data_IF_801908229449
#
_entry.id   IF_801908229449
#
_cell.length_a   1.000
_cell.length_b   1.000
_cell.length_c   1.000
_cell.angle_alpha   90.00
_cell.angle_beta   90.00
_cell.angle_gamma   90.00
#
_symmetry.space_group_name_H-M   'P 1'
#
loop_
_entity.id
_entity.type
_entity.pdbx_description
1 polymer ?
#
# COMPACT_ATOMS: atom_id res chain seq x y z
N UNK A 1 -7.61 -108.28 14.16
CA UNK A 1 -8.54 -107.39 14.17
C UNK A 1 -7.87 -106.22 15.25
N UNK A 2 -8.29 -105.68 15.78
CA UNK A 2 -9.11 -104.48 14.49
C UNK A 2 -8.81 -103.05 14.96
N UNK A 3 -7.44 -102.34 14.07
CA UNK A 3 -8.49 -100.95 13.88
C UNK A 3 -8.29 -100.13 15.23
N UNK A 4 -7.58 -99.21 14.99
CA UNK A 4 -7.55 -97.46 15.61
C UNK A 4 -7.83 -97.05 14.05
N UNK A 5 -8.84 -95.86 14.13
CA UNK A 5 -9.35 -94.55 13.79
C UNK A 5 -10.24 -93.74 14.50
N UNK A 6 -9.47 -92.52 14.84
CA UNK A 6 -9.90 -91.59 14.65
C UNK A 6 -11.55 -90.95 13.55
N UNK A 7 -12.01 -90.11 14.29
CA UNK A 7 -13.04 -88.89 13.98
C UNK A 7 -13.35 -88.55 14.95
N UNK A 8 -13.12 -87.05 15.45
CA UNK A 8 -13.28 -85.92 16.26
C UNK A 8 -12.57 -84.53 16.00
N UNK A 9 -12.60 -84.58 14.37
CA UNK A 9 -12.32 -82.82 14.04
C UNK A 9 -13.25 -83.06 13.16
N UNK A 10 -13.84 -81.36 13.28
CA UNK A 10 -14.85 -80.73 12.08
C UNK A 10 -15.79 -80.22 13.10
N UNK A 11 -15.90 -80.23 14.32
CA UNK A 11 -16.97 -78.51 14.58
C UNK A 11 -16.28 -77.40 15.55
N UNK A 12 -15.31 -77.08 14.67
CA UNK A 12 -14.46 -75.69 15.57
C UNK A 12 -14.53 -74.89 14.89
N UNK A 13 -14.49 -75.16 13.49
CA UNK A 13 -13.61 -73.69 12.26
C UNK A 13 -14.41 -72.60 11.96
N UNK A 14 -16.02 -73.03 11.80
CA UNK A 14 -16.90 -72.42 11.98
C UNK A 14 -17.40 -71.16 12.38
N UNK A 15 -17.29 -70.62 13.29
CA UNK A 15 -18.05 -69.71 14.43
C UNK A 15 -16.99 -68.40 14.63
N UNK A 16 -15.20 -69.06 14.57
CA UNK A 16 -14.35 -68.11 14.37
C UNK A 16 -13.90 -67.35 13.58
N UNK A 17 -14.17 -67.43 12.21
CA UNK A 17 -14.02 -67.21 10.91
C UNK A 17 -15.53 -65.77 10.96
N UNK A 18 -16.60 -66.16 11.27
CA UNK A 18 -17.73 -65.65 11.70
C UNK A 18 -17.51 -64.53 12.28
N UNK A 19 -16.95 -64.65 13.26
CA UNK A 19 -16.98 -63.35 14.20
C UNK A 19 -15.74 -62.80 14.15
N UNK A 20 -15.04 -62.81 13.44
CA UNK A 20 -13.73 -62.38 12.90
C UNK A 20 -14.39 -61.35 11.63
N UNK A 21 -15.15 -62.34 10.40
CA UNK A 21 -15.72 -61.48 9.95
C UNK A 21 -16.64 -60.35 9.94
N UNK A 22 -17.59 -60.43 11.21
CA UNK A 22 -18.04 -59.59 11.44
C UNK A 22 -17.82 -57.94 12.01
N UNK A 23 -16.63 -58.77 12.78
CA UNK A 23 -15.87 -57.66 13.70
C UNK A 23 -15.08 -56.18 12.37
N UNK A 24 -14.81 -57.41 11.17
CA UNK A 24 -14.15 -56.83 9.94
C UNK A 24 -14.77 -55.18 9.44
N UNK A 25 -16.26 -56.22 9.16
CA UNK A 25 -17.04 -56.05 8.48
C UNK A 25 -17.61 -54.54 9.13
N UNK A 26 -17.75 -54.76 10.79
CA UNK A 26 -18.09 -53.24 11.77
C UNK A 26 -16.98 -52.46 11.39
N UNK A 27 -15.65 -52.45 11.37
CA UNK A 27 -14.37 -52.19 11.34
C UNK A 27 -14.03 -50.78 9.86
N UNK A 28 -14.49 -51.76 8.97
CA UNK A 28 -14.88 -50.98 7.48
C UNK A 28 -16.02 -50.19 7.82
N UNK A 29 -16.96 -50.67 8.20
CA UNK A 29 -18.33 -49.49 8.37
C UNK A 29 -18.15 -48.05 9.07
N UNK A 30 -17.44 -48.84 10.42
CA UNK A 30 -16.75 -47.65 10.81
C UNK A 30 -15.91 -46.80 10.28
N UNK A 31 -14.80 -47.18 9.32
CA UNK A 31 -13.78 -46.58 8.66
C UNK A 31 -14.68 -45.51 7.75
N UNK A 32 -15.83 -46.21 6.64
CA UNK A 32 -16.91 -45.88 5.81
C UNK A 32 -17.46 -44.33 6.70
N UNK A 33 -17.70 -44.61 7.20
CA UNK A 33 -17.92 -43.18 8.32
C UNK A 33 -17.20 -42.46 8.76
N UNK A 34 -16.15 -42.52 8.94
CA UNK A 34 -15.32 -40.91 9.14
C UNK A 34 -14.57 -40.93 8.10
N UNK A 35 -14.64 -41.42 7.19
CA UNK A 35 -14.21 -40.62 5.83
C UNK A 35 -15.06 -40.31 5.02
N UNK A 36 -16.81 -40.77 5.39
CA UNK A 36 -17.47 -39.51 4.60
C UNK A 36 -17.58 -38.50 5.61
N UNK A 37 -17.33 -38.56 6.98
CA UNK A 37 -17.05 -37.11 8.02
C UNK A 37 -16.22 -36.66 7.66
N UNK A 38 -14.81 -37.02 7.49
CA UNK A 38 -13.70 -36.37 6.92
C UNK A 38 -13.90 -35.23 5.50
N UNK A 39 -14.73 -36.37 4.26
CA UNK A 39 -14.68 -35.36 3.56
C UNK A 39 -15.47 -34.44 3.79
N UNK A 40 -16.74 -34.34 3.77
CA UNK A 40 -17.76 -33.51 4.55
C UNK A 40 -17.09 -32.58 5.22
N UNK A 41 -16.03 -32.56 6.18
CA UNK A 41 -15.41 -31.27 6.65
C UNK A 41 -14.46 -30.72 5.93
N UNK A 42 -13.61 -31.27 5.27
CA UNK A 42 -12.90 -31.15 3.79
C UNK A 42 -13.89 -30.26 2.89
N UNK A 43 -15.02 -30.57 2.67
CA UNK A 43 -16.00 -30.07 1.75
C UNK A 43 -16.21 -28.51 2.46
N UNK A 44 -16.69 -28.53 3.70
CA UNK A 44 -16.71 -27.34 4.13
C UNK A 44 -15.23 -26.49 4.56
N UNK A 45 -14.45 -27.06 5.08
CA UNK A 45 -13.25 -26.27 5.05
C UNK A 45 -13.06 -25.44 3.94
N UNK A 46 -12.98 -26.25 2.34
CA UNK A 46 -12.84 -25.40 1.62
C UNK A 46 -14.27 -24.40 0.82
N UNK A 47 -15.42 -24.50 1.45
CA UNK A 47 -16.18 -23.94 1.14
C UNK A 47 -15.96 -22.61 1.96
N UNK A 48 -15.25 -22.60 3.00
CA UNK A 48 -15.00 -21.11 4.07
C UNK A 48 -14.02 -20.55 3.64
N UNK A 49 -12.67 -21.06 2.93
CA UNK A 49 -11.47 -20.84 2.31
C UNK A 49 -12.20 -19.95 1.51
N UNK A 50 -13.00 -20.24 0.22
CA UNK A 50 -13.86 -19.61 -0.65
C UNK A 50 -14.21 -18.32 0.38
N UNK A 51 -15.04 -18.51 0.81
CA UNK A 51 -15.57 -17.26 1.28
C UNK A 51 -14.56 -16.45 1.88
N UNK A 52 -13.78 -16.70 2.50
CA UNK A 52 -12.70 -15.63 3.20
C UNK A 52 -11.80 -15.03 2.24
N UNK A 53 -11.61 -15.90 0.95
CA UNK A 53 -10.44 -15.30 -0.06
C UNK A 53 -12.07 -13.98 -0.97
N UNK A 54 -12.92 -14.46 -1.14
CA UNK A 54 -14.03 -13.70 -1.52
C UNK A 54 -14.35 -12.23 -0.82
N UNK A 55 -14.42 -12.47 0.83
CA UNK A 55 -13.86 -11.15 1.88
C UNK A 55 -12.90 -10.72 1.52
N UNK A 56 -11.63 -11.30 1.52
CA UNK A 56 -10.68 -10.31 1.22
C UNK A 56 -10.20 -9.28 0.23
N UNK A 57 -10.48 -10.09 -1.15
CA UNK A 57 -11.14 -9.36 -2.30
C UNK A 57 -12.11 -8.76 -2.57
N UNK A 58 -12.82 -8.36 -1.28
CA UNK A 58 -14.10 -7.35 -1.33
C UNK A 58 -13.00 -6.58 -0.57
N UNK A 59 -12.78 -6.71 0.44
CA UNK A 59 -11.72 -5.58 1.03
C UNK A 59 -11.28 -4.83 0.68
N UNK A 60 -10.32 -5.46 -0.27
CA UNK A 60 -9.26 -4.71 -1.02
C UNK A 60 -10.18 -3.87 -1.95
N UNK A 61 -10.88 -3.98 -2.80
CA UNK A 61 -11.91 -3.25 -3.41
C UNK A 61 -12.50 -1.90 -2.55
N UNK A 62 -12.94 -2.25 -1.47
CA UNK A 62 -13.28 -1.13 -0.88
C UNK A 62 -12.14 -0.38 -0.25
N UNK A 63 -10.74 -0.86 -0.16
CA UNK A 63 -10.03 -0.38 0.45
C UNK A 63 -9.24 0.75 -0.90
N UNK A 64 -9.32 0.53 -2.11
CA UNK A 64 -9.11 1.22 -3.08
C UNK A 64 -9.62 1.98 -3.56
N UNK A 65 -11.38 1.70 -3.31
CA UNK A 65 -12.09 2.96 -3.47
C UNK A 65 -12.08 4.02 -2.57
N UNK A 66 -11.97 3.34 -1.07
CA UNK A 66 -11.41 4.68 -0.31
C UNK A 66 -10.31 5.59 -0.09
N UNK A 67 -9.68 4.97 -0.72
CA UNK A 67 -7.95 5.82 -1.17
C UNK A 67 -7.98 6.69 -2.06
N UNK A 68 -9.05 6.04 -3.27
CA UNK A 68 -9.23 7.05 -4.06
C UNK A 68 -10.53 8.17 -3.68
N UNK A 69 -11.37 7.75 -2.96
CA UNK A 69 -12.54 9.22 -2.20
C UNK A 69 -11.16 10.17 -1.82
N UNK A 70 -10.48 9.56 -0.51
CA UNK A 70 -9.60 10.18 -0.55
C UNK A 70 -8.86 11.10 -1.15
N UNK A 71 -8.09 10.35 -1.76
CA UNK A 71 -7.25 11.46 -3.17
C UNK A 71 -8.39 12.61 -3.68
N UNK A 72 -9.42 12.37 -4.43
CA UNK A 72 -10.53 13.30 -4.83
C UNK A 72 -10.58 14.67 -3.99
N UNK A 73 -10.75 14.26 -2.79
CA UNK A 73 -11.40 14.92 -1.55
C UNK A 73 -10.22 15.88 -1.45
N UNK A 74 -9.41 15.11 -1.07
CA UNK A 74 -7.88 16.01 -1.26
C UNK A 74 -7.85 17.11 -2.48
N UNK A 75 -7.61 16.65 -3.30
CA UNK A 75 -7.40 17.32 -4.72
C UNK A 75 -8.58 18.58 -4.44
N UNK A 76 -10.24 18.42 -4.17
CA UNK A 76 -11.22 19.32 -4.27
C UNK A 76 -10.66 20.40 -3.10
N UNK A 77 -10.00 20.28 -1.48
CA UNK A 77 -9.33 21.16 -0.94
C UNK A 77 -8.27 21.63 -1.39
N UNK A 78 -7.34 21.38 -2.13
CA UNK A 78 -6.38 22.34 -3.12
C UNK A 78 -7.02 23.00 -4.01
N UNK A 79 -7.43 22.35 -4.89
CA UNK A 79 -8.36 23.48 -6.05
C UNK A 79 -9.52 24.47 -5.51
N UNK A 80 -9.83 24.39 -4.26
CA UNK A 80 -10.92 25.32 -3.77
C UNK A 80 -9.95 26.63 -3.21
N UNK A 81 -8.95 25.90 -1.96
CA UNK A 81 -7.96 26.97 -1.84
C UNK A 81 -7.27 27.77 -2.97
N UNK A 82 -6.70 27.30 -3.89
CA UNK A 82 -6.38 27.39 -5.47
C UNK A 82 -6.92 29.03 -5.98
N UNK A 83 -8.81 27.89 -5.84
CA UNK A 83 -9.48 29.45 -6.29
C UNK A 83 -9.61 30.63 -5.37
N UNK A 84 -9.83 30.03 -3.80
CA UNK A 84 -9.65 31.51 -3.42
C UNK A 84 -8.44 32.17 -3.25
N UNK A 85 -7.19 31.96 -3.43
CA UNK A 85 -6.53 32.59 -3.82
C UNK A 85 -6.54 33.49 -4.88
N UNK A 86 -7.08 32.82 -6.18
CA UNK A 86 -7.25 33.27 -7.41
C UNK A 86 -8.48 34.54 -7.68
N UNK A 87 -9.37 34.46 -6.31
CA UNK A 87 -10.18 35.23 -6.48
C UNK A 87 -9.43 36.43 -5.72
N UNK A 88 -8.90 36.57 -4.88
CA UNK A 88 -8.28 37.53 -3.59
C UNK A 88 -8.80 37.41 -2.38
N UNK A 89 -9.08 36.50 -1.96
CA UNK A 89 -9.75 35.82 -0.59
C UNK A 89 -8.92 35.73 0.40
N UNK A 90 -8.62 35.78 1.28
CA UNK A 90 -7.87 36.12 2.50
C UNK A 90 -7.14 34.47 2.25
N UNK A 91 -5.82 34.81 3.31
CA UNK A 91 -4.30 33.50 3.32
C UNK A 91 -4.94 32.63 4.05
N UNK A 92 -6.00 32.73 4.89
CA UNK A 92 -6.57 31.95 6.09
C UNK A 92 -6.82 30.37 5.66
N UNK A 93 -7.18 30.35 3.88
CA UNK A 93 -7.15 29.26 3.01
C UNK A 93 -6.20 28.68 3.11
N UNK A 94 -4.76 29.22 2.91
CA UNK A 94 -3.42 28.47 2.72
C UNK A 94 -2.92 27.46 4.08
N UNK A 95 -3.20 27.60 5.01
CA UNK A 95 -3.34 27.52 6.53
C UNK A 95 -4.20 25.59 6.03
N UNK A 96 -5.27 25.54 5.02
CA UNK A 96 -5.98 24.11 4.86
C UNK A 96 -4.91 23.22 4.37
N UNK A 97 -3.88 23.69 3.66
CA UNK A 97 -2.68 23.67 2.18
C UNK A 97 -1.54 23.14 3.44
N UNK A 98 -1.26 23.95 4.26
CA UNK A 98 -0.18 23.79 5.64
C UNK A 98 -0.40 22.67 6.22
N UNK A 99 -1.20 22.04 6.73
CA UNK A 99 -2.10 21.16 7.69
C UNK A 99 -2.67 19.96 6.91
N UNK A 100 -2.01 19.08 6.86
CA UNK A 100 -1.77 17.52 7.61
C UNK A 100 -0.80 16.53 6.62
N UNK A 101 0.21 16.40 6.45
CA UNK A 101 1.08 14.87 6.41
C UNK A 101 1.92 14.12 7.40
N UNK A 102 2.44 15.45 8.70
CA UNK A 102 3.75 15.07 9.13
C UNK A 102 3.20 14.83 10.89
N UNK A 103 2.35 15.61 10.99
CA UNK A 103 1.71 15.31 12.34
C UNK A 103 0.77 14.15 12.60
N UNK A 104 0.82 13.10 11.42
CA UNK A 104 0.05 12.09 11.51
C UNK A 104 1.05 10.80 11.68
N UNK A 105 1.60 10.65 11.14
CA UNK A 105 3.68 10.19 11.40
C UNK A 105 3.27 9.23 12.74
N UNK A 106 3.94 10.45 13.35
CA UNK A 106 4.20 10.36 15.30
C UNK A 106 3.02 9.38 16.04
N UNK A 107 1.70 9.90 15.40
CA UNK A 107 0.40 9.22 16.35
C UNK A 107 0.20 7.97 15.36
N UNK A 108 0.22 7.71 14.29
CA UNK A 108 0.58 6.58 13.45
C UNK A 108 1.05 5.18 13.81
N UNK A 109 2.04 5.96 14.59
CA UNK A 109 3.31 5.00 15.22
C UNK A 109 2.57 3.71 16.26
N UNK A 110 1.84 4.34 17.03
CA UNK A 110 0.60 3.46 18.15
C UNK A 110 -0.45 2.84 17.48
N UNK A 111 -0.67 2.82 16.37
CA UNK A 111 -1.71 2.20 15.73
C UNK A 111 -2.07 1.14 15.02
N UNK A 112 -2.76 0.40 15.55
CA UNK A 112 -2.61 -1.12 14.36
C UNK A 112 -2.53 -1.40 13.12
N UNK A 113 -2.20 -1.87 12.29
CA UNK A 113 -2.00 -1.74 10.98
C UNK A 113 -3.27 -1.51 9.86
N UNK A 114 -4.18 -2.33 10.60
CA UNK A 114 -5.74 -2.39 10.11
C UNK A 114 -6.64 -1.12 10.39
N UNK A 115 -6.24 -0.20 10.96
CA UNK A 115 -6.70 1.56 11.44
C UNK A 115 -6.07 2.48 10.98
N UNK A 116 -4.32 2.06 10.39
CA UNK A 116 -3.36 3.25 9.84
C UNK A 116 -4.20 4.08 8.97
N UNK A 117 -4.72 3.06 7.88
CA UNK A 117 -5.71 3.42 6.64
C UNK A 117 -6.66 4.42 7.03
N UNK A 118 -7.36 4.43 8.42
CA UNK A 118 -9.06 5.04 8.75
C UNK A 118 -8.44 6.82 9.30
N UNK A 119 -7.21 6.25 10.50
CA UNK A 119 -7.07 7.57 10.91
C UNK A 119 -5.98 8.68 9.86
N UNK A 120 -5.40 8.03 8.83
CA UNK A 120 -4.66 8.80 7.47
C UNK A 120 -6.21 9.40 7.23
N UNK A 121 -7.16 8.82 6.58
CA UNK A 121 -8.69 9.13 6.15
C UNK A 121 -8.91 10.81 6.76
N UNK A 122 -9.13 10.20 7.90
CA UNK A 122 -9.73 10.69 8.70
C UNK A 122 -9.20 12.19 9.74
N UNK A 123 -7.91 12.27 9.33
CA UNK A 123 -7.16 12.98 9.68
C UNK A 123 -7.29 13.48 11.21
N UNK A 124 -7.70 12.17 11.82
CA UNK A 124 -7.51 12.18 13.62
C UNK A 124 -6.13 11.46 14.06
N UNK A 125 -5.70 12.53 14.40
CA UNK A 125 -4.44 11.94 15.79
C UNK A 125 -4.89 11.65 16.40
N UNK A 126 -6.16 11.09 17.35
CA UNK A 126 -6.28 10.66 18.66
C UNK A 126 -7.36 9.52 18.58
N UNK A 127 -6.52 8.44 18.93
CA UNK A 127 -7.41 7.50 19.44
C UNK A 127 -6.93 7.13 20.78
N UNK A 128 -8.03 7.36 21.75
CA UNK A 128 -8.01 7.47 22.76
C UNK A 128 -7.20 5.85 23.36
N UNK A 129 -6.06 5.76 24.11
CA UNK A 129 -5.27 4.61 24.09
C UNK A 129 -5.99 2.89 25.27
N UNK A 130 -7.57 3.67 25.21
CA UNK A 130 -8.11 3.16 26.33
C UNK A 130 -9.20 2.16 26.21
N UNK A 131 -9.62 2.60 25.16
CA UNK A 131 -10.64 1.84 23.81
C UNK A 131 -10.53 0.82 22.76
N UNK A 132 -10.16 -0.06 22.66
CA UNK A 132 -10.15 -0.77 21.44
C UNK A 132 -10.99 -0.20 19.89
N UNK A 133 -10.38 -0.11 18.82
CA UNK A 133 -11.07 0.06 17.53
C UNK A 133 -11.66 1.90 17.39
N UNK A 134 -11.28 1.89 16.15
CA UNK A 134 -11.83 3.32 16.11
C UNK A 134 -13.53 3.33 16.09
N UNK A 135 -14.35 3.83 16.92
CA UNK A 135 -15.50 3.37 16.89
C UNK A 135 -16.27 4.57 15.65
N UNK A 136 -17.36 3.83 15.71
CA UNK A 136 -17.78 5.04 14.27
C UNK A 136 -18.17 5.87 14.50
N UNK A 137 -18.73 6.40 16.01
CA UNK A 137 -18.91 7.76 16.10
C UNK A 137 -17.80 8.97 16.16
N UNK A 138 -16.84 8.25 16.35
CA UNK A 138 -15.57 8.99 16.00
C UNK A 138 -14.93 9.18 14.51
N UNK A 139 -15.49 8.15 13.80
CA UNK A 139 -15.35 8.10 12.41
C UNK A 139 -16.44 9.78 12.07
N UNK A 140 -17.72 9.41 12.20
CA UNK A 140 -18.67 10.38 11.73
C UNK A 140 -18.62 11.89 12.40
N UNK A 141 -17.85 12.34 13.81
CA UNK A 141 -17.50 13.03 13.85
C UNK A 141 -16.71 14.00 13.16
N UNK A 142 -15.63 13.19 12.86
CA UNK A 142 -14.50 13.73 11.98
C UNK A 142 -14.39 14.10 10.45
N UNK A 143 -15.56 13.17 9.83
CA UNK A 143 -16.54 13.05 8.27
C UNK A 143 -17.21 14.65 8.19
N UNK A 144 -17.88 14.87 9.47
CA UNK A 144 -18.82 15.91 9.63
C UNK A 144 -18.14 17.02 9.83
N UNK A 145 -17.05 17.25 10.38
CA UNK A 145 -15.78 18.37 10.63
C UNK A 145 -15.28 18.65 9.20
N UNK A 146 -14.74 17.85 8.17
CA UNK A 146 -14.24 17.81 7.15
C UNK A 146 -15.42 18.24 6.51
N UNK A 147 -16.34 18.20 6.13
CA UNK A 147 -17.59 18.59 5.41
C UNK A 147 -17.97 19.93 5.61
N UNK A 148 -18.22 19.85 7.44
CA UNK A 148 -18.07 22.09 7.53
C UNK A 148 -16.88 22.49 6.76
N UNK A 149 -15.53 22.05 6.88
CA UNK A 149 -14.41 23.03 7.08
C UNK A 149 -14.64 23.25 5.53
N UNK A 150 -14.80 22.11 4.37
CA UNK A 150 -15.34 22.44 3.32
C UNK A 150 -16.37 23.62 2.76
N UNK A 151 -17.69 22.86 3.37
CA UNK A 151 -18.75 23.71 3.48
C UNK A 151 -18.42 25.82 3.69
N UNK A 152 -17.50 25.29 4.65
CA UNK A 152 -17.02 26.75 5.16
C UNK A 152 -16.04 27.48 4.05
N UNK A 153 -14.80 26.92 3.64
CA UNK A 153 -14.14 26.60 2.41
C UNK A 153 -14.99 27.37 0.89
N UNK A 154 -16.25 27.08 1.18
CA UNK A 154 -16.88 27.27 -0.21
C UNK A 154 -17.58 28.18 -0.11
N UNK A 155 -18.34 28.53 1.02
CA UNK A 155 -18.40 29.97 1.39
C UNK A 155 -17.95 31.42 1.27
N UNK A 156 -16.89 30.83 1.89
CA UNK A 156 -15.45 32.01 1.68
C UNK A 156 -15.28 32.48 0.08
N UNK A 157 -14.73 31.48 -0.92
CA UNK A 157 -14.59 31.64 -2.18
C UNK A 157 -15.91 31.99 -2.92
N UNK A 158 -17.35 32.11 -2.52
CA UNK A 158 -18.28 32.77 -3.17
C UNK A 158 -18.82 34.19 -2.63
N UNK A 159 -17.89 34.29 -1.52
CA UNK A 159 -18.05 36.07 -0.69
C UNK A 159 -16.53 36.51 -1.59
N UNK A 160 -15.64 35.95 -1.77
CA UNK A 160 -14.42 36.56 -2.26
C UNK A 160 -14.99 36.36 -3.59
N UNK A 161 -15.61 35.98 -4.44
CA UNK A 161 -16.31 35.92 -6.00
C UNK A 161 -17.29 37.04 -6.19
N UNK A 162 -17.97 37.29 -5.11
CA UNK A 162 -19.02 38.59 -5.33
C UNK A 162 -18.18 39.69 -4.97
N UNK A 163 -17.36 39.76 -4.01
CA UNK A 163 -16.34 41.23 -3.81
C UNK A 163 -15.93 41.44 -5.36
N UNK A 164 -15.33 40.70 -5.76
CA UNK A 164 -14.30 40.87 -7.20
C UNK A 164 -15.34 41.10 -8.15
N UNK A 165 -16.40 40.52 -8.21
CA UNK A 165 -17.77 40.68 -9.25
C UNK A 165 -17.87 42.49 -9.31
N UNK A 166 -18.11 42.42 -7.84
CA UNK A 166 -18.90 44.08 -7.59
C UNK A 166 -17.46 45.40 -7.46
N UNK A 167 -16.34 44.95 -7.44
CA UNK A 167 -15.31 45.50 -7.91
C UNK A 167 -14.93 46.09 -9.05
N UNK A 168 -15.05 44.91 -10.36
CA UNK A 168 -15.07 44.77 -12.18
C UNK A 168 -16.49 46.07 -12.08
N UNK A 169 -17.77 45.66 -11.56
CA UNK A 169 -18.55 46.85 -12.43
C UNK A 169 -18.42 48.37 -11.66
N UNK A 170 -17.61 48.22 -10.81
CA UNK A 170 -17.47 49.93 -10.32
C UNK A 170 -16.20 50.16 -11.38
N UNK A 171 -15.78 49.34 -11.32
CA UNK A 171 -14.18 49.97 -12.58
C UNK A 171 -14.80 49.65 -14.31
N UNK A 172 -15.50 48.79 -14.59
CA UNK A 172 -16.42 49.20 -15.55
C UNK A 172 -16.76 50.72 -15.43
N UNK A 173 -17.69 50.98 -14.77
CA UNK A 173 -18.07 51.98 -14.39
C UNK A 173 -17.36 53.34 -14.33
N UNK A 174 -16.37 53.06 -13.66
CA UNK A 174 -15.24 54.52 -14.09
C UNK A 174 -14.12 54.16 -15.42
N UNK A 175 -14.24 53.32 -15.87
CA UNK A 175 -13.85 53.55 -17.62
C UNK A 175 -14.97 53.78 -18.66
N UNK A 176 -16.40 53.55 -18.51
CA UNK A 176 -17.11 54.22 -19.34
C UNK A 176 -17.51 55.76 -18.98
N UNK A 177 -16.81 56.28 -17.90
CA UNK A 177 -16.81 57.64 -17.42
C UNK A 177 -18.08 58.02 -16.84
N UNK A 178 -19.01 56.81 -16.20
CA UNK A 178 -20.08 57.03 -15.51
C UNK A 178 -19.21 57.50 -14.15
N UNK A 179 -18.06 57.97 -13.94
CA UNK A 179 -18.07 58.69 -12.69
C UNK A 179 -17.29 59.58 -12.94
N UNK A 180 -17.43 60.41 -11.68
CA UNK A 180 -16.28 61.85 -11.09
C UNK A 180 -14.80 61.58 -12.10
N UNK A 181 -14.27 62.23 -12.48
CA UNK A 181 -12.99 62.14 -13.07
C UNK A 181 -12.11 61.83 -11.30
N UNK A 182 -12.50 62.22 -10.54
CA UNK A 182 -12.11 62.14 -8.88
C UNK A 182 -12.10 60.45 -8.38
N UNK A 183 -13.83 59.83 -8.63
CA UNK A 183 -13.92 58.71 -7.97
C UNK A 183 -13.24 57.89 -9.22
N UNK A 184 -12.98 57.80 -10.15
CA UNK A 184 -12.35 57.00 -11.06
C UNK A 184 -11.12 56.97 -10.74
N UNK A 185 -10.28 57.94 -10.79
CA UNK A 185 -8.86 57.97 -9.84
C UNK A 185 -8.78 56.70 -8.60
N UNK A 186 -9.77 57.15 -7.71
CA UNK A 186 -9.87 56.34 -6.57
C UNK A 186 -10.51 54.97 -6.63
N UNK A 187 -10.91 54.63 -7.66
CA UNK A 187 -11.41 53.31 -8.07
C UNK A 187 -10.13 52.50 -9.22
N UNK A 188 -9.98 53.43 -9.80
CA UNK A 188 -8.86 53.00 -10.64
C UNK A 188 -7.12 52.64 -9.43
N UNK A 189 -7.33 53.29 -8.37
CA UNK A 189 -6.36 53.01 -7.38
C UNK A 189 -6.70 51.78 -6.15
N UNK A 190 -7.84 51.95 -6.08
CA UNK A 190 -8.37 50.44 -5.61
C UNK A 190 -8.24 48.98 -6.08
N UNK A 191 -8.58 49.65 -7.55
CA UNK A 191 -8.30 48.20 -8.60
C UNK A 191 -6.70 47.86 -8.61
N UNK A 192 -6.09 48.48 -8.92
CA UNK A 192 -3.97 48.66 -8.39
C UNK A 192 -3.93 47.89 -7.31
N UNK A 193 -4.43 48.35 -6.33
CA UNK A 193 -3.79 47.62 -4.94
C UNK A 193 -4.57 46.30 -4.77
N UNK A 194 -5.60 45.56 -4.84
CA UNK A 194 -6.47 44.57 -5.00
C UNK A 194 -5.54 43.90 -5.89
N UNK A 195 -5.10 44.37 -7.09
CA UNK A 195 -3.95 42.94 -8.11
C UNK A 195 -3.12 43.16 -7.47
N UNK A 196 -2.22 44.09 -6.61
CA UNK A 196 -1.05 43.65 -6.02
C UNK A 196 -0.97 42.40 -4.79
N UNK A 197 -2.29 42.62 -4.09
CA UNK A 197 -2.81 41.79 -3.08
C UNK A 197 -2.70 40.27 -4.12
N UNK A 198 -3.44 40.04 -4.83
CA UNK A 198 -3.61 38.83 -5.41
C UNK A 198 -2.26 38.69 -6.43
N UNK A 199 -1.60 39.31 -6.58
CA UNK A 199 0.11 38.90 -6.92
C UNK A 199 1.07 38.40 -5.25
N UNK A 200 0.78 39.02 -4.50
CA UNK A 200 1.47 38.34 -3.26
C UNK A 200 0.36 37.46 -2.90
N UNK A 201 -0.93 37.28 -2.55
CA UNK A 201 -1.27 36.31 -2.20
C UNK A 201 -0.74 34.62 -3.48
N UNK A 202 -0.73 34.91 -4.53
CA UNK A 202 -0.48 33.91 -5.34
C UNK A 202 1.61 33.59 -5.57
N UNK A 203 2.27 34.52 -5.14
CA UNK A 203 3.71 34.11 -4.74
C UNK A 203 3.62 33.15 -3.28
N UNK A 204 2.69 33.56 -2.58
CA UNK A 204 3.02 32.66 -1.29
C UNK A 204 2.38 31.38 -1.10
N UNK A 205 1.51 31.19 -2.21
CA UNK A 205 0.83 29.53 -2.63
C UNK A 205 1.85 29.32 -3.45
N UNK A 206 2.81 29.65 -4.37
CA UNK A 206 3.61 29.06 -5.13
C UNK A 206 4.68 28.86 -4.28
N UNK A 207 5.36 29.68 -3.07
CA UNK A 207 6.29 29.36 -1.89
C UNK A 207 5.44 28.03 -1.45
N UNK A 208 4.76 27.86 -1.41
CA UNK A 208 3.87 27.18 -0.52
C UNK A 208 4.41 25.42 -1.19
N UNK A 209 3.85 25.48 -2.29
CA UNK A 209 3.61 24.51 -3.48
C UNK A 209 5.00 24.11 -3.49
N UNK A 210 5.70 24.78 -4.06
CA UNK A 210 7.12 24.96 -4.31
C UNK A 210 7.88 23.94 -2.47
N UNK A 211 7.78 24.73 -1.62
CA UNK A 211 8.38 24.26 -0.29
C UNK A 211 7.73 22.35 -0.48
N UNK A 212 6.19 22.47 -0.44
CA UNK A 212 6.17 20.51 -0.73
C UNK A 212 6.68 19.61 -1.61
N UNK A 213 6.94 20.65 -2.44
CA UNK A 213 7.55 19.80 -4.14
C UNK A 213 9.27 19.23 -3.84
N UNK A 214 9.95 20.13 -3.18
CA UNK A 214 11.02 19.76 -2.53
C UNK A 214 11.40 18.58 -1.66
N UNK A 215 10.16 18.75 -0.72
CA UNK A 215 10.31 17.79 0.04
C UNK A 215 9.88 16.26 -0.36
N UNK A 216 8.84 15.88 -1.20
CA UNK A 216 8.47 15.25 -2.01
C UNK A 216 9.79 14.91 -2.29
N UNK A 217 10.54 15.80 -3.19
CA UNK A 217 11.74 14.98 -3.74
C UNK A 217 12.55 14.42 -2.51
N UNK A 218 12.78 15.02 -1.38
CA UNK A 218 13.72 14.48 -0.63
C UNK A 218 13.63 13.27 0.08
N UNK A 219 11.87 13.11 0.06
CA UNK A 219 11.32 12.18 0.62
C UNK A 219 11.21 11.02 -0.44
N UNK A 220 11.29 10.93 -1.12
CA UNK A 220 11.55 10.57 -2.56
C UNK A 220 12.92 9.44 -3.06
N UNK A 221 14.17 10.49 -2.79
CA UNK A 221 15.42 10.56 -2.88
C UNK A 221 16.05 9.92 -1.57
N UNK A 222 15.01 9.67 -0.13
CA UNK A 222 15.56 8.93 0.83
C UNK A 222 14.77 7.77 0.93
N UNK A 223 14.29 7.45 0.21
CA UNK A 223 13.48 5.95 -0.05
C UNK A 223 14.48 5.26 -0.90
N UNK A 224 14.56 6.18 -2.00
CA UNK A 224 15.37 5.21 -3.23
C UNK A 224 17.32 5.10 -2.76
N UNK A 225 17.44 5.84 -1.82
CA UNK A 225 18.53 5.82 -1.24
C UNK A 225 18.48 4.66 -0.07
N UNK A 226 17.87 4.17 0.87
CA UNK A 226 17.50 3.13 1.49
C UNK A 226 16.84 1.83 0.95
N UNK A 227 16.29 1.88 -0.13
CA UNK A 227 16.08 0.87 -1.00
C UNK A 227 17.29 0.09 -1.25
N UNK A 228 18.30 0.89 -1.98
CA UNK A 228 19.50 0.90 -2.65
C UNK A 228 20.31 -0.20 -1.42
N UNK A 229 20.64 0.73 -0.37
CA UNK A 229 21.01 0.11 0.96
C UNK A 229 20.13 -1.11 1.29
N UNK A 230 19.40 -1.56 1.51
CA UNK A 230 18.93 -2.78 2.17
C UNK A 230 19.34 -3.73 0.80
N UNK A 231 18.71 -3.19 -0.35
CA UNK A 231 19.39 -4.37 -1.38
C UNK A 231 20.78 -4.95 -1.73
N UNK A 232 21.69 -3.83 -1.20
CA UNK A 232 23.28 -4.10 -0.93
C UNK A 232 23.30 -5.04 0.02
N UNK A 233 22.21 -4.84 1.47
CA UNK A 233 22.33 -5.87 2.68
C UNK A 233 21.95 -7.34 2.34
N UNK A 234 20.76 -7.24 1.49
CA UNK A 234 20.24 -8.54 0.89
C UNK A 234 21.53 -9.68 -0.17
N UNK A 235 22.38 -8.48 -0.79
CA UNK A 235 23.28 -9.73 -1.43
C UNK A 235 24.59 -9.77 -0.66
N UNK A 236 24.92 -9.15 0.33
CA UNK A 236 25.46 -9.48 1.45
C UNK A 236 25.43 -10.56 2.03
N UNK A 237 24.07 -10.83 2.67
CA UNK A 237 23.69 -11.78 3.67
C UNK A 237 23.51 -12.89 2.74
N UNK A 238 23.09 -13.22 1.51
CA UNK A 238 23.07 -14.33 0.98
C UNK A 238 24.68 -14.26 0.00
N UNK A 239 25.50 -13.68 0.13
CA UNK A 239 26.91 -14.17 0.14
C UNK A 239 27.39 -14.98 1.38
N UNK A 240 27.20 -14.46 2.11
CA UNK A 240 27.47 -15.19 3.57
C UNK A 240 26.81 -16.47 3.56
N UNK A 241 25.86 -16.74 3.37
CA UNK A 241 25.03 -17.53 3.35
C UNK A 241 25.41 -18.54 2.67
N UNK A 242 25.15 -18.02 1.35
CA UNK A 242 26.51 -19.21 0.75
C UNK A 242 27.97 -20.07 0.98
N UNK A 243 28.53 -18.81 1.91
CA UNK A 243 29.95 -19.44 2.18
C UNK A 243 29.85 -20.06 3.58
N UNK A 244 28.39 -20.14 3.85
CA UNK A 244 28.23 -20.62 5.58
C UNK A 244 27.64 -22.14 4.75
N UNK A 245 26.79 -22.35 3.99
CA UNK A 245 26.17 -23.72 3.51
C UNK A 245 27.66 -24.26 2.99
N UNK A 246 28.87 -23.92 2.13
CA UNK A 246 30.17 -24.29 1.44
C UNK A 246 30.89 -24.95 2.70
N UNK A 247 30.61 -24.11 3.69
CA UNK A 247 31.35 -24.22 5.19
C UNK A 247 31.02 -26.10 5.47
N UNK A 248 29.34 -25.88 5.58
CA UNK A 248 28.79 -26.74 6.44
C UNK A 248 28.85 -28.18 5.80
N UNK A 249 28.89 -28.13 4.08
CA UNK A 249 28.89 -29.10 3.30
C UNK A 249 30.39 -29.98 3.07
N UNK A 250 31.52 -28.84 3.79
CA UNK A 250 32.74 -29.30 3.21
C UNK A 250 33.02 -30.21 5.10
N UNK A 251 32.01 -29.34 6.55
CA UNK A 251 32.20 -30.67 7.18
C UNK A 251 31.77 -31.59 7.26
N UNK A 252 30.98 -31.38 6.56
CA UNK A 252 30.07 -32.92 6.59
C UNK A 252 30.72 -33.80 5.56
N UNK A 253 30.92 -33.62 4.66
CA UNK A 253 32.55 -34.09 3.73
C UNK A 253 33.73 -34.36 4.93
N UNK A 254 34.10 -33.57 5.48
CA UNK A 254 35.43 -34.25 6.83
C UNK A 254 34.81 -35.46 7.58
N UNK A 255 33.44 -35.22 8.28
CA UNK A 255 33.12 -35.80 9.31
C UNK A 255 32.84 -37.33 8.69
N UNK A 256 32.34 -37.47 6.91
CA UNK A 256 32.05 -38.86 6.35
C UNK A 256 33.67 -39.57 6.34
N UNK A 257 34.44 -38.96 5.92
CA UNK A 257 35.45 -39.43 6.18
C UNK A 257 35.96 -39.92 6.99
N UNK A 258 35.84 -39.00 8.46
CA UNK A 258 36.65 -39.36 9.29
C UNK A 258 35.92 -40.41 9.67
N UNK A 259 34.53 -40.87 9.78
CA UNK A 259 33.70 -41.83 10.03
C UNK A 259 34.33 -43.59 9.26
N UNK A 260 34.46 -43.29 7.83
CA UNK A 260 35.20 -44.24 7.01
C UNK A 260 36.27 -45.04 7.78
N UNK A 261 37.12 -43.84 8.23
CA UNK A 261 38.52 -44.22 8.59
C UNK A 261 37.85 -44.76 9.71
N UNK A 262 37.48 -44.39 11.04
CA UNK A 262 37.05 -45.02 12.07
C UNK A 262 35.86 -46.42 11.85
N UNK A 263 35.83 -46.80 10.91
CA UNK A 263 35.03 -48.02 10.84
C UNK A 263 35.23 -48.80 9.32
N UNK A 264 36.69 -48.68 9.42
CA UNK A 264 37.43 -49.72 8.89
C UNK A 264 38.74 -50.13 9.30
N UNK A 265 39.24 -51.51 8.75
CA UNK A 265 38.78 -52.71 8.87
C UNK A 265 38.09 -53.65 10.19
N UNK A 266 37.41 -53.16 10.67
CA UNK A 266 37.51 -54.22 12.15
C UNK A 266 36.18 -54.93 11.70
N UNK A 267 35.57 -55.19 10.67
CA UNK A 267 33.93 -56.32 10.79
C UNK A 267 34.02 -57.06 9.67
N UNK A 268 35.30 -58.11 9.67
CA UNK A 268 35.62 -59.33 9.27
C UNK A 268 35.25 -60.45 9.95
N UNK A 269 35.28 -59.65 10.90
CA UNK A 269 35.75 -61.18 12.52
C UNK A 269 34.44 -60.98 13.79
N UNK A 270 33.33 -61.40 13.49
CA UNK A 270 32.58 -62.38 14.26
C UNK A 270 31.02 -62.46 13.66
N UNK A 271 31.29 -63.18 12.63
CA UNK A 271 30.09 -64.00 12.56
C UNK A 271 30.69 -65.41 13.15
N UNK A 272 29.41 -66.11 14.46
CA UNK A 272 29.80 -67.14 14.69
C UNK A 272 29.84 -67.70 16.42
N UNK A 273 28.63 -67.89 16.69
CA UNK A 273 28.54 -68.22 18.80
C UNK A 273 27.11 -67.88 19.26
N UNK A 274 26.33 -68.15 18.87
CA UNK A 274 25.64 -68.81 20.01
C UNK A 274 24.56 -67.52 20.59
N UNK A 275 22.87 -68.29 20.21
CA UNK A 275 21.77 -67.85 20.75
C UNK A 275 21.91 -67.28 22.39
N UNK A 276 20.96 -66.10 22.27
CA UNK A 276 19.47 -66.19 23.15
C UNK A 276 19.05 -65.27 23.23
N UNK A 277 17.51 -64.80 22.94
CA UNK A 277 16.50 -64.28 23.01
C UNK A 277 16.71 -62.87 24.30
N UNK A 278 15.98 -62.22 23.27
CA UNK A 278 15.42 -60.82 23.91
C UNK A 278 14.80 -59.70 22.31
N UNK A 279 13.89 -59.34 22.41
CA UNK A 279 13.35 -58.68 21.42
C UNK A 279 13.65 -57.04 21.96
N UNK A 280 14.50 -56.11 21.61
CA UNK A 280 14.46 -54.50 22.59
C UNK A 280 13.45 -53.33 21.09
N UNK A 281 12.71 -53.58 21.55
CA UNK A 281 12.32 -52.63 20.17
C UNK A 281 13.05 -51.26 20.26
N UNK A 282 12.98 -50.46 19.12
CA UNK A 282 13.18 -49.57 18.56
C UNK A 282 12.16 -48.86 17.44
N UNK A 283 11.40 -48.46 17.96
CA UNK A 283 10.63 -47.44 16.71
C UNK A 283 10.86 -46.37 16.78
N UNK A 284 10.76 -45.88 15.70
CA UNK A 284 11.27 -44.73 15.15
C UNK A 284 10.44 -43.43 15.62
N UNK A 285 10.74 -42.20 15.83
CA UNK A 285 9.67 -40.86 15.47
C UNK A 285 9.67 -40.31 14.33
N UNK A 286 8.76 -40.95 13.56
CA UNK A 286 8.76 -40.00 12.19
C UNK A 286 8.25 -38.40 12.15
N UNK A 287 9.23 -37.66 12.52
CA UNK A 287 9.52 -37.00 12.45
C UNK A 287 9.53 -36.08 10.88
N UNK A 288 8.16 -35.33 10.87
CA UNK A 288 8.12 -34.70 9.74
C UNK A 288 8.49 -33.95 8.77
N UNK A 289 9.95 -34.01 8.89
CA UNK A 289 11.06 -33.49 8.17
C UNK A 289 10.73 -33.37 6.30
N UNK A 290 10.53 -31.90 5.97
CA UNK A 290 10.20 -31.84 4.78
C UNK A 290 11.42 -31.62 4.31
N UNK A 291 10.90 -32.17 2.77
CA UNK A 291 12.83 -32.71 2.08
C UNK A 291 13.00 -31.19 1.71
N UNK A 292 14.38 -30.89 1.89
CA UNK A 292 15.32 -29.70 1.57
C UNK A 292 15.40 -29.78 0.08
N UNK A 293 14.60 -30.34 -0.98
CA UNK A 293 13.84 -29.78 -2.46
C UNK A 293 12.55 -29.52 -2.30
N UNK A 294 11.59 -30.29 -1.20
CA UNK A 294 10.34 -29.47 -1.27
C UNK A 294 10.53 -27.73 -0.40
N UNK A 295 10.99 -27.44 0.62
CA UNK A 295 11.81 -26.11 0.80
C UNK A 295 12.29 -25.38 -0.18
N UNK A 296 12.88 -25.77 -1.19
CA UNK A 296 13.88 -25.15 -2.13
C UNK A 296 12.50 -24.72 -3.54
N UNK A 297 11.77 -25.82 -3.49
CA UNK A 297 10.93 -25.72 -4.56
C UNK A 297 10.14 -24.68 -4.11
N UNK A 298 9.63 -24.39 -2.79
CA UNK A 298 8.70 -23.55 -2.34
C UNK A 298 9.17 -22.35 -2.30
N UNK A 299 10.19 -21.88 -1.98
CA UNK A 299 10.92 -20.73 -2.26
C UNK A 299 11.03 -20.54 -3.49
N UNK A 300 11.38 -21.20 -4.61
CA UNK A 300 11.39 -20.64 -6.08
C UNK A 300 9.80 -20.50 -6.38
N UNK A 301 8.53 -21.08 -5.84
CA UNK A 301 7.28 -21.28 -6.05
C UNK A 301 6.99 -19.60 -5.57
N UNK A 302 7.25 -19.28 -4.39
CA UNK A 302 7.03 -17.97 -4.13
C UNK A 302 7.49 -16.83 -4.13
N UNK A 303 8.97 -17.18 -4.97
CA UNK A 303 9.46 -15.84 -6.14
C UNK A 303 8.56 -16.07 -7.59
N UNK A 304 8.39 -17.04 -7.94
CA UNK A 304 7.57 -17.33 -9.24
C UNK A 304 6.42 -16.70 -9.33
N UNK A 305 4.86 -16.94 -8.15
CA UNK A 305 3.83 -15.98 -8.16
C UNK A 305 3.90 -14.91 -7.60
N UNK A 306 3.67 -13.87 -8.73
CA UNK A 306 2.77 -12.88 -9.15
C UNK A 306 2.69 -11.65 -7.99
N UNK A 307 4.34 -11.46 -7.25
CA UNK A 307 4.68 -9.89 -6.74
C UNK A 307 5.00 -9.16 -7.71
N UNK A 308 6.07 -9.60 -8.52
CA UNK A 308 7.07 -8.54 -9.13
C UNK A 308 6.32 -8.27 -10.06
N UNK A 309 5.58 -9.08 -11.04
CA UNK A 309 4.80 -8.64 -12.11
C UNK A 309 3.34 -7.79 -12.49
N UNK A 310 2.72 -7.91 -11.19
CA UNK A 310 2.27 -7.01 -11.05
C UNK A 310 2.21 -5.50 -10.51
N UNK A 311 3.31 -5.52 -9.87
CA UNK A 311 4.05 -4.02 -9.19
C UNK A 311 4.31 -3.85 -10.27
N UNK A 312 5.64 -3.82 -10.93
CA UNK A 312 6.92 -3.71 -12.36
C UNK A 312 6.30 -3.26 -13.56
N UNK A 313 4.89 -3.58 -13.82
CA UNK A 313 4.23 -3.90 -15.40
C UNK A 313 3.86 -2.26 -15.45
N UNK A 314 2.99 -1.52 -14.66
CA UNK A 314 2.87 -0.22 -14.95
C UNK A 314 3.83 1.00 -15.16
N UNK A 315 4.71 0.22 -14.14
CA UNK A 315 5.74 1.34 -13.79
C UNK A 315 7.13 1.01 -15.01
N UNK A 316 7.36 0.28 -15.84
CA UNK A 316 8.05 0.08 -16.51
C UNK A 316 7.70 0.43 -18.08
N UNK A 317 6.27 0.20 -17.93
CA UNK A 317 5.62 1.29 -19.00
C UNK A 317 5.70 3.03 -19.08
N UNK A 318 5.67 3.24 -17.46
CA UNK A 318 6.22 4.87 -17.62
C UNK A 318 7.69 5.23 -17.85
N UNK A 319 8.59 4.60 -17.54
CA UNK A 319 9.71 4.26 -17.64
C UNK A 319 10.48 4.67 -19.10
N UNK A 320 9.76 4.00 -19.96
CA UNK A 320 9.83 3.77 -21.53
C UNK A 320 9.08 4.73 -22.36
N UNK A 321 8.34 5.90 -21.93
CA UNK A 321 8.11 6.93 -22.68
C UNK A 321 8.95 8.05 -22.81
N UNK A 322 9.07 8.77 -24.01
CA UNK A 322 9.63 9.53 -24.64
C UNK A 322 9.79 10.80 -23.80
N UNK A 323 10.32 11.20 -23.43
CA UNK A 323 10.31 12.47 -22.37
C UNK A 323 9.34 13.65 -22.57
N UNK A 324 8.35 13.47 -22.24
CA UNK A 324 6.94 14.73 -22.25
C UNK A 324 7.64 16.10 -21.56
N UNK A 325 8.35 16.39 -21.08
CA UNK A 325 8.93 17.73 -20.67
C UNK A 325 9.02 18.42 -22.42
N UNK A 326 7.99 19.09 -22.63
CA UNK A 326 7.80 20.61 -23.17
C UNK A 326 6.19 21.36 -22.57
N UNK A 327 5.94 20.78 -21.51
CA UNK A 327 4.33 21.40 -20.94
C UNK A 327 4.55 22.21 -19.91
N UNK A 328 5.41 22.19 -18.95
CA UNK A 328 5.46 23.41 -17.74
C UNK A 328 6.37 24.57 -18.61
N UNK A 329 7.68 24.12 -19.28
CA UNK A 329 7.70 25.37 -19.78
C UNK A 329 7.41 26.55 -21.13
N UNK A 330 6.73 25.42 -21.85
CA UNK A 330 5.48 25.86 -22.72
C UNK A 330 4.28 26.60 -21.98
N UNK A 331 4.27 26.40 -21.07
CA UNK A 331 3.29 27.05 -20.11
C UNK A 331 3.67 28.21 -19.54
N UNK A 332 4.49 28.31 -19.03
CA UNK A 332 5.43 29.38 -18.83
C UNK A 332 5.99 30.37 -19.69
N UNK A 333 6.47 30.05 -20.69
CA UNK A 333 6.60 30.42 -22.06
C UNK A 333 5.60 30.82 -22.69
N UNK A 334 4.12 30.78 -22.56
CA UNK A 334 3.12 30.87 -23.62
C UNK A 334 2.00 32.18 -22.55
N UNK A 335 2.43 32.04 -20.86
CA UNK A 335 2.07 33.12 -19.56
C UNK A 335 2.89 34.03 -20.28
N UNK A 336 4.14 34.01 -20.46
CA UNK A 336 5.37 35.02 -19.63
C UNK A 336 5.18 35.59 -21.88
N UNK A 337 4.36 35.35 -23.13
CA UNK A 337 4.47 36.01 -24.21
C UNK A 337 2.63 36.21 -24.17
N UNK A 338 1.85 35.52 -23.43
CA UNK A 338 0.67 36.15 -23.75
C UNK A 338 0.90 37.16 -22.67
N UNK A 339 1.60 37.68 -21.64
CA UNK A 339 1.96 38.71 -20.96
C UNK A 339 2.30 40.18 -21.79
N UNK A 340 3.22 39.32 -22.74
CA UNK A 340 3.88 40.47 -23.76
C UNK A 340 2.87 40.99 -24.61
N UNK A 341 1.98 39.90 -24.95
CA UNK A 341 1.17 40.40 -26.33
C UNK A 341 0.41 41.46 -25.44
N UNK A 342 0.22 41.26 -24.41
CA UNK A 342 -1.15 42.08 -23.75
C UNK A 342 -0.40 44.11 -23.55
N UNK A 343 0.71 43.86 -23.15
CA UNK A 343 1.29 45.16 -23.04
C UNK A 343 1.77 46.34 -24.14
N UNK A 344 1.97 44.92 -25.57
CA UNK A 344 2.03 45.81 -26.40
C UNK A 344 1.08 47.01 -27.12
N UNK A 345 -0.18 46.76 -27.16
CA UNK A 345 -1.20 47.52 -27.49
C UNK A 345 -1.12 49.00 -26.65
N UNK A 346 -0.60 48.53 -25.20
CA UNK A 346 -0.69 50.11 -24.60
C UNK A 346 0.69 50.56 -24.26
N UNK A 347 1.77 50.10 -25.61
CA UNK A 347 2.79 51.00 -25.21
C UNK A 347 2.48 51.77 -26.60
N UNK A 348 2.06 51.52 -27.40
CA UNK A 348 1.38 51.69 -29.23
C UNK A 348 0.55 53.46 -28.94
N UNK A 349 -0.61 53.07 -27.93
CA UNK A 349 -1.26 54.09 -27.70
C UNK A 349 -0.28 55.47 -26.60
N UNK A 350 0.33 54.83 -25.66
CA UNK A 350 1.68 55.94 -25.10
C UNK A 350 2.26 56.29 -26.17
N UNK A 351 2.87 56.16 -27.26
CA UNK A 351 3.76 56.79 -28.17
C UNK A 351 3.14 57.61 -29.01
N UNK A 352 1.75 57.07 -29.32
CA UNK A 352 0.42 58.26 -30.33
C UNK A 352 -0.27 59.44 -29.97
N UNK A 353 0.27 59.76 -28.51
CA UNK A 353 -0.29 60.83 -27.36
C UNK A 353 1.29 61.74 -27.61
N UNK A 354 2.48 61.27 -28.06
CA UNK A 354 3.56 62.68 -27.40
C UNK A 354 3.89 63.12 -29.05
N UNK A 355 3.08 63.38 -30.24
CA UNK A 355 3.20 63.83 -30.77
C UNK A 355 3.22 65.41 -30.21
N UNK A 356 4.54 66.67 -30.26
CA UNK A 356 3.80 67.67 -30.31
C UNK A 356 3.25 68.49 -31.53
N UNK A 357 2.07 69.13 -31.06
CA UNK A 357 1.62 70.33 -31.97
C UNK A 357 2.90 71.29 -32.06
N UNK A 358 3.18 71.57 -33.42
CA UNK A 358 4.63 72.67 -33.86
C UNK A 358 3.39 73.67 -34.45
N UNK A 359 3.32 74.88 -34.04
CA UNK A 359 2.84 75.81 -34.67
C UNK A 359 4.46 76.54 -34.73
#
# INVERSE_FOLDING_TARGET
MASGKRENEVQGHGMGDQIEQVDAMVLQYQNQKLIQQLEAQKAEMHALEGKFKDLRDKQISYDNTLIAVNKMWNQLVDDLVLFGVRAGGELRCLQALEHEDFSIDDALASCPPEEIFLCRLLRSGYVDKNRGSISVKAVQEALSLRHSAIVDLMKHLQEAIAARLARNELLASALHGNLSSEDAIVQLRNHNGYLREVISNMREAIDVVHLKHNRFTDEISCYIDNHSREQSEIKHLSGDLEESMAELEESRRKLVILQMQKHGPSFINASIGIAVNGSISLDKPADKTMSWRELKDSVDEAKGSNFLSSVLSPFLTFSNAPSLLPTTQGAILAVINAHYAFEKPYQSHLRLKQRPHAY
#
